data_IF_442017722965
#
_entry.id   IF_442017722965
#
_cell.length_a   1.000
_cell.length_b   1.000
_cell.length_c   1.000
_cell.angle_alpha   90.00
_cell.angle_beta   90.00
_cell.angle_gamma   90.00
#
_symmetry.space_group_name_H-M   'P 1'
#
loop_
_entity.id
_entity.type
_entity.pdbx_description
1 polymer ?
#
# COMPACT_ATOMS: atom_id res chain seq x y z
N UNK A 1 1.13 13.19 -3.89
CA UNK A 1 1.14 13.71 -2.32
C UNK A 1 2.77 13.92 -1.85
N UNK A 2 2.98 14.18 -0.94
CA UNK A 2 4.42 14.42 -0.44
C UNK A 2 5.04 12.88 0.08
N UNK A 3 6.46 12.97 -0.18
CA UNK A 3 7.06 11.84 -0.23
C UNK A 3 6.76 10.68 0.97
N UNK A 4 7.04 12.22 2.30
CA UNK A 4 7.02 11.73 3.47
C UNK A 4 5.70 11.21 3.72
N UNK A 5 4.46 11.49 3.05
CA UNK A 5 2.90 11.18 3.48
C UNK A 5 3.03 9.97 2.97
N UNK A 6 3.77 9.28 1.50
CA UNK A 6 3.51 8.44 0.74
C UNK A 6 4.31 7.46 1.43
N UNK A 7 5.88 7.78 2.08
CA UNK A 7 6.36 6.70 2.97
C UNK A 7 5.69 5.85 4.56
N UNK A 8 4.66 6.74 4.82
CA UNK A 8 3.93 7.03 6.11
C UNK A 8 2.61 5.82 5.67
N UNK A 9 2.34 5.94 4.26
CA UNK A 9 1.39 5.03 3.90
C UNK A 9 1.75 3.63 3.41
N UNK A 10 3.24 3.74 2.52
CA UNK A 10 3.31 2.32 2.94
C UNK A 10 3.88 1.51 3.93
N UNK A 11 4.38 2.42 4.46
CA UNK A 11 4.54 1.98 6.00
C UNK A 11 3.37 0.99 6.98
N UNK A 12 2.48 1.81 6.71
CA UNK A 12 1.09 1.32 7.46
C UNK A 12 0.35 0.51 6.75
N UNK A 13 0.68 0.18 5.26
CA UNK A 13 0.11 -0.70 4.38
C UNK A 13 0.83 -1.92 4.44
N UNK A 14 2.18 -2.12 4.61
CA UNK A 14 2.69 -3.12 4.86
C UNK A 14 2.55 -3.58 6.10
N UNK A 15 3.01 -3.12 7.00
CA UNK A 15 2.38 -3.32 8.84
C UNK A 15 0.89 -3.78 8.41
N UNK A 16 -0.09 -3.59 7.57
CA UNK A 16 -1.50 -4.07 8.10
C UNK A 16 -1.72 -5.21 7.07
N UNK A 17 -0.89 -5.40 5.97
CA UNK A 17 -0.89 -6.88 5.27
C UNK A 17 -0.36 -7.78 5.85
N UNK A 18 0.79 -7.45 6.72
CA UNK A 18 1.42 -8.66 7.98
C UNK A 18 0.55 -9.03 9.10
N UNK A 19 -0.06 -7.95 9.29
CA UNK A 19 -1.16 -8.09 10.63
C UNK A 19 -2.44 -8.83 10.02
N UNK A 20 -3.13 -8.70 9.42
CA UNK A 20 -3.72 -9.51 8.38
C UNK A 20 -3.56 -10.85 7.58
N UNK A 21 -2.11 -11.20 8.06
CA UNK A 21 -1.57 -12.69 7.39
C UNK A 21 -2.69 -12.69 5.79
N UNK A 22 -2.39 -11.47 4.75
CA UNK A 22 -2.78 -11.56 3.47
C UNK A 22 -1.61 -11.15 2.57
N UNK A 23 -2.09 -11.47 1.49
CA UNK A 23 -0.80 -11.50 0.46
C UNK A 23 0.35 -11.55 0.22
N UNK A 24 0.49 -12.59 1.40
CA UNK A 24 2.27 -13.61 1.13
C UNK A 24 3.33 -12.49 0.90
N UNK A 25 4.04 -12.70 0.09
CA UNK A 25 5.06 -12.21 -0.36
C UNK A 25 4.54 -10.33 -0.54
N UNK A 26 4.10 -9.69 -0.76
CA UNK A 26 3.16 -8.15 -0.97
C UNK A 26 3.78 -7.43 -0.18
N UNK A 27 4.09 -7.68 1.41
CA UNK A 27 4.47 -6.37 2.34
C UNK A 27 5.71 -6.45 1.76
N UNK A 28 6.23 -7.45 1.74
CA UNK A 28 7.88 -7.43 1.19
C UNK A 28 8.38 -6.89 -0.36
N UNK A 29 7.34 -6.94 -1.07
CA UNK A 29 7.39 -6.44 -2.79
C UNK A 29 7.05 -5.09 -2.50
N UNK A 30 6.34 -4.56 -1.82
CA UNK A 30 5.83 -2.99 -2.09
C UNK A 30 6.74 -2.32 -0.93
N UNK A 31 7.59 -2.98 0.30
CA UNK A 31 8.90 -2.38 0.74
C UNK A 31 10.20 -2.04 0.18
N UNK A 32 9.62 -3.13 -0.81
CA UNK A 32 11.43 -2.92 -1.73
C UNK A 32 11.04 -2.02 -3.03
N UNK A 33 9.59 -1.98 -3.62
CA UNK A 33 9.27 -0.98 -4.16
C UNK A 33 9.55 0.12 -3.78
N UNK A 34 8.94 0.59 -2.62
CA UNK A 34 9.47 1.73 -2.02
C UNK A 34 10.80 2.31 -1.94
N UNK A 35 11.38 1.26 -1.66
CA UNK A 35 12.85 1.63 -2.27
C UNK A 35 13.65 1.66 -2.99
N UNK A 36 12.80 1.29 -4.08
CA UNK A 36 13.24 1.31 -5.55
C UNK A 36 12.87 2.92 -5.57
N UNK A 37 11.45 3.12 -5.76
CA UNK A 37 11.16 4.57 -6.19
C UNK A 37 11.71 5.67 -5.42
N UNK A 38 12.75 5.45 -3.83
CA UNK A 38 13.26 6.48 -3.03
C UNK A 38 14.51 6.60 -4.09
N UNK A 39 14.95 5.90 -5.30
CA UNK A 39 16.58 5.62 -5.82
C UNK A 39 15.75 6.23 -7.23
N UNK A 40 15.25 5.60 -7.61
CA UNK A 40 15.04 5.92 -9.19
C UNK A 40 13.62 6.63 -9.82
N UNK A 41 12.90 7.21 -8.78
CA UNK A 41 11.56 7.76 -8.80
C UNK A 41 10.94 7.30 -9.74
N UNK A 42 10.94 5.91 -10.31
CA UNK A 42 9.84 5.39 -11.01
C UNK A 42 8.97 4.60 -10.52
N UNK A 43 7.78 5.09 -10.32
CA UNK A 43 6.43 4.83 -9.39
C UNK A 43 5.61 3.10 -9.90
N UNK A 44 5.87 2.72 -11.31
CA UNK A 44 5.70 1.40 -11.73
C UNK A 44 5.22 0.29 -10.91
N UNK A 45 6.81 0.17 -10.21
CA UNK A 45 6.38 -1.21 -9.31
C UNK A 45 5.76 -0.63 -7.86
N UNK A 46 5.92 0.54 -7.39
CA UNK A 46 5.08 0.92 -6.21
C UNK A 46 3.78 0.81 -6.70
N UNK A 47 3.15 1.30 -7.87
CA UNK A 47 1.88 1.49 -7.79
C UNK A 47 0.64 0.08 -8.29
N UNK A 48 2.06 -0.44 -8.99
CA UNK A 48 1.51 -2.04 -9.12
C UNK A 48 0.50 -2.97 -7.80
N UNK A 49 1.85 -2.84 -6.61
CA UNK A 49 2.12 -3.32 -5.57
C UNK A 49 1.16 -2.96 -5.02
N UNK A 50 0.99 -1.37 -4.93
CA UNK A 50 -0.71 -0.78 -4.35
C UNK A 50 -1.72 -0.89 -4.41
N UNK A 51 -1.76 -1.09 -5.60
CA UNK A 51 -3.44 -1.72 -6.47
C UNK A 51 -3.57 -2.98 -5.73
N UNK A 52 -2.73 -4.06 -5.59
CA UNK A 52 -2.79 -5.42 -5.23
C UNK A 52 -2.86 -5.21 -3.61
N UNK A 53 -2.46 -4.10 -2.58
CA UNK A 53 -2.77 -4.33 -1.61
C UNK A 53 -3.95 -3.29 -1.20
N UNK A 54 -4.50 -2.61 -2.45
CA UNK A 54 -6.05 -2.10 -2.13
C UNK A 54 -7.10 -2.83 -1.66
N UNK A 55 -6.54 -3.97 -3.36
CA UNK A 55 -7.96 -4.94 -3.65
C UNK A 55 -8.07 -5.88 -2.16
N UNK A 56 -6.99 -6.36 -1.24
CA UNK A 56 -6.79 -7.03 -0.43
C UNK A 56 -7.59 -6.29 0.71
N UNK A 57 -7.55 -5.00 0.89
CA UNK A 57 -7.96 -3.65 2.06
C UNK A 57 -9.55 -3.80 1.71
N UNK A 58 -10.10 -3.59 0.59
CA UNK A 58 -10.88 -3.94 -0.01
C UNK A 58 -12.38 -4.92 0.54
N UNK A 59 -11.62 -5.66 0.10
CA UNK A 59 -11.82 -7.40 0.64
C UNK A 59 -12.17 -7.75 1.86
N UNK A 60 -10.66 -7.31 2.39
CA UNK A 60 -10.97 -7.21 4.38
C UNK A 60 -11.98 -6.37 4.93
N UNK A 61 -12.05 -5.42 4.11
CA UNK A 61 -12.80 -4.14 5.23
C UNK A 61 -14.81 -4.47 4.44
N UNK A 62 -14.99 -5.39 3.46
CA UNK A 62 -16.03 -6.30 3.35
C UNK A 62 -16.72 -7.02 3.90
N UNK A 63 -15.50 -7.87 4.69
CA UNK A 63 -15.78 -8.93 5.61
C UNK A 63 -15.71 -8.24 7.18
N UNK A 64 -15.18 -6.89 7.37
CA UNK A 64 -15.22 -6.69 8.48
C UNK A 64 -14.85 -5.44 8.03
N UNK A 65 -15.82 -4.10 7.98
CA UNK A 65 -15.99 -2.53 8.09
C UNK A 65 -14.49 -1.93 8.53
N UNK A 66 -14.16 -2.43 9.43
CA UNK A 66 -12.69 -2.04 10.80
C UNK A 66 -11.38 -2.80 10.50
N UNK A 67 -11.89 -3.74 9.85
CA UNK A 67 -10.54 -4.32 9.35
C UNK A 67 -9.35 -3.88 9.35
N UNK A 68 -9.68 -3.10 8.10
CA UNK A 68 -8.91 -1.64 7.54
C UNK A 68 -9.13 -0.15 8.19
N UNK A 69 -8.49 1.17 7.96
CA UNK A 69 -9.09 1.92 8.81
C UNK A 69 -9.13 3.07 6.85
N UNK A 70 -10.25 3.61 6.87
CA UNK A 70 -11.15 3.90 6.14
C UNK A 70 -10.13 5.16 5.35
N UNK A 71 -9.30 5.88 6.17
CA UNK A 71 -7.87 6.65 5.79
C UNK A 71 -6.45 6.25 5.33
N UNK A 72 -6.46 4.82 5.49
CA UNK A 72 -5.56 4.10 4.80
C UNK A 72 -6.03 3.54 3.61
N UNK A 73 -6.79 2.97 3.17
CA UNK A 73 -7.79 2.69 1.88
C UNK A 73 -7.36 4.15 0.67
N UNK A 74 -8.15 5.04 1.23
CA UNK A 74 -8.18 6.86 0.74
C UNK A 74 -6.45 7.24 0.15
N UNK A 75 -5.68 7.08 1.34
CA UNK A 75 -3.94 7.32 1.06
C UNK A 75 -3.66 6.46 0.42
N UNK A 76 -4.05 4.94 -0.01
CA UNK A 76 -3.21 4.61 -0.86
C UNK A 76 -3.86 4.45 -2.32
N UNK A 77 -4.91 5.18 -2.42
CA UNK A 77 -5.59 5.35 -3.45
C UNK A 77 -4.74 6.19 -4.17
N UNK A 78 -4.40 7.23 -3.43
CA UNK A 78 -3.79 8.76 -4.09
C UNK A 78 -2.16 8.06 -4.28
N UNK A 79 -1.63 6.85 -4.04
CA UNK A 79 -0.29 6.39 -4.68
C UNK A 79 -0.71 5.91 -6.21
N UNK A 80 -1.77 5.25 -6.43
CA UNK A 80 -2.27 5.00 -7.70
C UNK A 80 -2.22 5.93 -8.94
N UNK A 81 -2.36 6.77 -8.68
CA UNK A 81 -2.29 7.82 -9.62
C UNK A 81 -1.20 9.30 -9.89
N UNK A 82 -0.26 8.29 -9.21
CA UNK A 82 1.62 8.34 -9.76
C UNK A 82 1.32 9.00 -10.79
N UNK A 83 1.93 10.09 -11.56
CA UNK A 83 2.17 10.01 -13.32
C UNK A 83 3.63 10.22 -13.11
#
# INVERSE_FOLDING_TARGET
MKVEKMEKTVIETVNKLEKLKVGESLAAELSWCWFSYKNDQNPVGLVEKSEKALELFKAAREKNSRAVSKKLVEDLEKILVLN
#
